data_IF_313293542885
#
_entry.id   IF_313293542885
#
_cell.length_a   1.000
_cell.length_b   1.000
_cell.length_c   1.000
_cell.angle_alpha   90.00
_cell.angle_beta   90.00
_cell.angle_gamma   90.00
#
_symmetry.space_group_name_H-M   'P 1'
#
loop_
_entity.id
_entity.type
_entity.pdbx_description
1 polymer ?
#
# COMPACT_ATOMS: atom_id res chain seq x y z
N UNK A 1 61.07 -5.78 7.23
CA UNK A 1 60.39 -6.51 6.27
C UNK A 1 59.27 -6.21 6.17
N UNK A 2 58.23 -5.85 5.06
CA UNK A 2 56.69 -5.74 5.10
C UNK A 2 55.78 -6.48 4.68
N UNK A 3 54.72 -6.19 5.00
CA UNK A 3 53.47 -7.45 5.21
C UNK A 3 53.28 -7.76 4.27
N UNK A 4 52.44 -9.07 3.93
CA UNK A 4 52.02 -9.48 2.77
C UNK A 4 50.86 -8.65 2.31
N UNK A 5 50.18 -8.81 1.08
CA UNK A 5 49.73 -8.30 0.08
C UNK A 5 48.24 -8.21 0.20
N UNK A 6 47.30 -7.19 0.15
CA UNK A 6 45.96 -7.53 0.36
C UNK A 6 45.22 -8.22 0.02
N UNK A 7 44.18 -8.68 0.50
CA UNK A 7 42.90 -9.63 -0.02
C UNK A 7 42.24 -8.63 -0.91
N UNK A 8 42.27 -8.81 -2.11
CA UNK A 8 41.27 -8.11 -3.34
C UNK A 8 40.50 -9.45 -3.24
N UNK A 9 39.26 -9.47 -3.00
CA UNK A 9 38.29 -10.94 -3.77
C UNK A 9 37.40 -10.47 -4.51
N UNK A 10 37.76 -10.68 -6.19
CA UNK A 10 37.26 -10.47 -7.12
C UNK A 10 36.02 -11.01 -7.04
N UNK A 11 34.71 -10.33 -7.36
CA UNK A 11 33.38 -11.01 -7.50
C UNK A 11 32.76 -10.09 -6.03
N UNK A 12 31.75 -9.34 -6.01
CA UNK A 12 31.09 -9.33 -4.82
C UNK A 12 31.11 -7.19 -4.67
N UNK A 13 30.21 -6.89 -5.52
CA UNK A 13 29.94 -5.91 -5.22
C UNK A 13 29.29 -4.95 -3.64
N UNK A 14 29.81 -4.55 -3.08
CA UNK A 14 29.57 -4.28 -1.36
C UNK A 14 28.94 -3.00 -2.07
N UNK A 15 27.76 -3.03 -2.35
CA UNK A 15 26.80 -2.44 -1.92
C UNK A 15 26.23 -1.77 -0.83
N UNK A 16 27.44 -1.48 0.55
CA UNK A 16 27.09 -0.46 1.62
C UNK A 16 26.75 0.69 0.41
N UNK A 17 25.08 0.59 0.56
CA UNK A 17 24.22 1.83 0.59
C UNK A 17 24.80 2.41 2.06
N UNK A 18 25.37 3.35 1.93
CA UNK A 18 25.87 4.16 3.16
C UNK A 18 24.86 5.29 3.50
N UNK A 19 23.82 4.67 3.73
CA UNK A 19 22.70 5.78 4.32
C UNK A 19 23.63 5.68 5.75
N UNK A 20 23.60 6.98 6.38
CA UNK A 20 24.02 6.95 7.62
C UNK A 20 23.30 6.51 8.27
N UNK A 21 23.07 5.76 9.54
CA UNK A 21 22.52 4.99 10.71
C UNK A 21 20.98 6.29 11.19
N UNK A 22 21.56 7.72 10.90
CA UNK A 22 20.70 8.65 11.23
C UNK A 22 19.56 9.08 10.22
N UNK A 23 19.62 8.70 8.63
CA UNK A 23 18.96 8.72 7.62
C UNK A 23 17.90 7.05 7.63
N UNK A 24 18.67 6.49 8.17
CA UNK A 24 17.90 5.03 8.01
C UNK A 24 16.68 5.04 8.86
N UNK A 25 17.17 5.69 10.36
CA UNK A 25 15.73 5.93 11.21
C UNK A 25 14.89 7.24 10.83
N UNK A 26 15.44 8.03 9.76
CA UNK A 26 14.30 9.07 9.49
C UNK A 26 13.70 8.69 8.42
N UNK A 27 14.52 7.13 7.30
CA UNK A 27 13.52 7.21 6.19
C UNK A 27 12.16 5.55 7.06
N UNK A 28 12.47 4.95 8.15
CA UNK A 28 11.62 4.39 8.52
C UNK A 28 10.46 5.18 9.80
N UNK A 29 10.70 6.04 9.94
CA UNK A 29 9.92 6.75 10.87
C UNK A 29 8.85 7.37 9.47
N UNK A 30 9.46 8.09 8.63
CA UNK A 30 8.53 8.12 7.06
C UNK A 30 7.51 7.55 6.78
N UNK A 31 8.07 5.94 6.73
CA UNK A 31 7.52 4.81 6.21
C UNK A 31 6.80 4.42 6.66
N UNK A 32 6.60 4.49 8.34
CA UNK A 32 5.88 3.94 9.24
C UNK A 32 4.40 4.44 9.56
N UNK A 33 4.84 6.76 9.20
CA UNK A 33 3.90 7.33 9.11
C UNK A 33 2.82 7.31 7.83
N UNK A 34 3.65 7.14 6.89
CA UNK A 34 3.01 7.19 5.57
C UNK A 34 1.88 5.75 5.64
N UNK A 35 2.22 4.54 6.08
CA UNK A 35 1.16 3.53 6.48
C UNK A 35 0.43 3.47 7.57
N UNK A 36 0.94 3.98 8.43
CA UNK A 36 -0.52 4.78 9.72
C UNK A 36 -1.47 5.53 8.90
N UNK A 37 -1.15 6.58 8.73
CA UNK A 37 -1.66 7.50 7.63
C UNK A 37 -2.90 7.15 6.48
N UNK A 38 -2.22 5.71 6.09
CA UNK A 38 -3.09 5.41 5.04
C UNK A 38 -4.03 4.43 5.72
N UNK A 39 -3.54 3.80 6.85
CA UNK A 39 -4.25 2.97 7.57
C UNK A 39 -5.94 3.80 7.57
N UNK A 40 -5.45 5.28 8.61
CA UNK A 40 -6.27 5.72 9.24
C UNK A 40 -7.43 6.69 7.90
N UNK A 41 -6.93 6.68 6.90
CA UNK A 41 -7.37 6.97 6.06
C UNK A 41 -8.57 6.38 5.44
N UNK A 42 -8.09 4.75 5.14
CA UNK A 42 -8.81 3.17 4.84
C UNK A 42 -10.31 2.99 6.12
N UNK A 43 -9.06 3.57 7.20
CA UNK A 43 -11.07 3.16 8.61
C UNK A 43 -11.94 4.21 8.52
N UNK A 44 -11.16 5.86 7.94
CA UNK A 44 -12.62 6.54 7.57
C UNK A 44 -13.33 6.58 6.59
N UNK A 45 -12.62 6.11 5.31
CA UNK A 45 -13.43 5.94 4.48
C UNK A 45 -14.40 4.34 4.85
N UNK A 46 -14.43 3.67 5.21
CA UNK A 46 -15.31 2.50 5.52
C UNK A 46 -16.38 3.03 6.62
N UNK A 47 -15.57 3.92 7.59
CA UNK A 47 -16.81 4.31 8.41
C UNK A 47 -18.08 5.49 7.64
N UNK A 48 -17.56 6.17 7.18
CA UNK A 48 -18.09 6.93 6.02
C UNK A 48 -19.71 6.13 5.38
N UNK A 49 -18.47 5.36 4.58
CA UNK A 49 -19.28 4.07 3.70
C UNK A 49 -20.17 2.84 4.42
N UNK A 50 -20.10 3.14 5.87
CA UNK A 50 -20.49 1.99 6.61
C UNK A 50 -21.93 0.92 6.08
N UNK A 51 -22.67 1.75 5.18
CA UNK A 51 -24.39 1.05 4.40
C UNK A 51 -23.60 0.56 3.45
N UNK A 52 -23.07 0.93 2.44
CA UNK A 52 -22.72 0.13 1.65
C UNK A 52 -21.69 -0.88 1.58
N UNK A 53 -20.55 -0.53 2.93
CA UNK A 53 -19.83 -1.85 3.16
C UNK A 53 -20.83 -3.18 3.22
N UNK A 54 -21.51 -2.58 4.63
CA UNK A 54 -22.37 -4.08 5.43
C UNK A 54 -22.97 -4.38 4.05
N UNK A 55 -23.52 -3.64 2.93
CA UNK A 55 -24.30 -4.26 1.71
C UNK A 55 -23.60 -5.52 0.86
N UNK A 56 -22.11 -4.71 0.92
CA UNK A 56 -21.46 -5.70 0.03
C UNK A 56 -20.79 -6.83 0.87
N UNK A 57 -20.79 -6.90 1.89
CA UNK A 57 -20.19 -7.63 2.87
C UNK A 57 -21.09 -9.08 2.92
N UNK A 58 -22.44 -8.93 3.46
CA UNK A 58 -23.61 -9.86 3.25
C UNK A 58 -24.11 -9.89 1.96
N UNK A 59 -23.49 -9.63 1.21
CA UNK A 59 -24.00 -9.82 -0.25
C UNK A 59 -22.82 -10.72 -0.86
N UNK A 60 -21.52 -10.94 -0.69
CA UNK A 60 -20.74 -11.72 -0.87
C UNK A 60 -20.54 -12.78 0.30
N UNK A 61 -21.57 -12.69 1.19
CA UNK A 61 -22.30 -14.08 2.17
C UNK A 61 -22.76 -15.04 1.46
N UNK A 62 -23.78 -14.16 0.92
CA UNK A 62 -24.87 -15.34 -0.15
C UNK A 62 -24.38 -15.76 -1.45
N UNK A 63 -23.48 -14.81 -2.20
CA UNK A 63 -22.90 -15.17 -3.35
C UNK A 63 -21.48 -15.73 -3.50
N UNK A 64 -20.52 -15.94 -2.41
CA UNK A 64 -19.42 -15.72 -2.70
C UNK A 64 -18.31 -15.10 -3.76
N UNK A 65 -18.83 -14.36 -4.44
CA UNK A 65 -17.81 -13.72 -5.39
C UNK A 65 -19.04 -12.98 -5.85
N UNK A 66 -18.41 -11.70 -6.17
CA UNK A 66 -19.33 -10.75 -7.01
C UNK A 66 -18.20 -9.91 -7.68
N UNK A 67 -18.83 -9.68 -9.30
CA UNK A 67 -18.12 -9.35 -10.21
C UNK A 67 -18.40 -7.94 -10.24
N UNK A 68 -17.38 -7.21 -11.13
CA UNK A 68 -17.19 -5.72 -11.33
C UNK A 68 -18.69 -5.01 -11.26
N UNK A 69 -18.78 -4.99 -11.90
CA UNK A 69 -20.50 -4.38 -12.13
C UNK A 69 -21.47 -4.57 -11.31
N UNK A 70 -21.54 -5.74 -10.75
CA UNK A 70 -22.49 -6.12 -9.52
C UNK A 70 -22.09 -4.87 -7.80
N UNK A 71 -20.70 -4.72 -7.92
CA UNK A 71 -20.12 -3.86 -7.06
C UNK A 71 -20.30 -2.79 -7.39
N UNK A 72 -20.24 -2.22 -8.56
CA UNK A 72 -20.23 -1.11 -9.29
C UNK A 72 -22.02 -0.62 -8.58
N UNK A 73 -22.68 -1.28 -9.03
CA UNK A 73 -24.13 -1.29 -9.09
C UNK A 73 -24.49 -1.14 -7.58
N UNK A 74 -24.35 -1.90 -6.64
CA UNK A 74 -24.12 -1.76 -5.24
C UNK A 74 -23.52 -0.42 -4.42
N UNK A 75 -22.57 0.12 -5.14
CA UNK A 75 -22.25 1.23 -4.69
C UNK A 75 -22.73 2.30 -4.77
N UNK A 76 -23.07 2.65 -6.06
CA UNK A 76 -23.91 3.90 -6.76
C UNK A 76 -25.71 3.63 -6.46
N UNK A 77 -25.86 2.44 -5.73
CA UNK A 77 -27.43 2.14 -5.47
C UNK A 77 -26.88 2.89 -3.69
N UNK A 78 -25.75 2.95 -3.22
CA UNK A 78 -25.70 3.95 -1.92
C UNK A 78 -24.83 5.28 -2.02
N UNK A 79 -24.84 6.08 -3.42
CA UNK A 79 -25.01 7.54 -3.34
C UNK A 79 -23.13 7.11 -3.89
N UNK A 80 -22.35 6.36 -4.08
CA UNK A 80 -20.96 6.88 -4.22
C UNK A 80 -20.96 6.79 -5.77
N UNK A 81 -20.10 7.81 -6.33
CA UNK A 81 -19.74 7.97 -7.82
C UNK A 81 -18.38 7.75 -8.00
N UNK A 82 -18.17 6.67 -9.18
CA UNK A 82 -17.54 5.52 -9.41
C UNK A 82 -16.31 6.31 -10.43
N UNK A 83 -15.11 7.16 -9.88
CA UNK A 83 -14.22 7.62 -11.04
C UNK A 83 -13.36 6.26 -11.78
N UNK A 84 -14.27 6.28 -13.18
CA UNK A 84 -14.02 5.80 -14.51
C UNK A 84 -12.68 5.28 -14.65
N UNK A 85 -11.58 4.16 -15.12
CA UNK A 85 -10.03 4.01 -15.04
C UNK A 85 -9.62 5.54 -16.31
N UNK A 86 -10.59 6.07 -17.29
CA UNK A 86 -10.01 7.07 -18.39
C UNK A 86 -9.78 8.03 -17.73
N UNK A 87 -10.35 8.77 -16.31
CA UNK A 87 -10.11 9.61 -15.40
C UNK A 87 -8.70 9.90 -14.47
N UNK A 88 -7.83 8.79 -14.95
CA UNK A 88 -6.61 8.57 -13.83
C UNK A 88 -5.81 8.43 -15.03
N UNK A 89 -4.95 10.16 -15.47
CA UNK A 89 -3.96 10.13 -16.30
C UNK A 89 -2.80 9.88 -15.18
N UNK A 90 -2.07 9.25 -15.22
CA UNK A 90 -0.16 9.13 -15.08
C UNK A 90 0.30 9.78 -15.55
#
# INVERSE_FOLDING_TARGET
ALAPALGRTQFGEIMEKEYSEAVGVKVDAEVSRMINDGLKTAEKVLKEHKKAFNAIAQKLIEVETLEQEEYEKILTAHGIVLKKKDDIKV
#
